data_IF_243576900227
#
_entry.id   IF_243576900227
#
_cell.length_a   1.000
_cell.length_b   1.000
_cell.length_c   1.000
_cell.angle_alpha   90.00
_cell.angle_beta   90.00
_cell.angle_gamma   90.00
#
_symmetry.space_group_name_H-M   'P 1'
#
loop_
_entity.id
_entity.type
_entity.pdbx_description
1 polymer ?
#
# COMPACT_ATOMS: atom_id res chain seq x y z
N UNK A 1 44.51 -30.96 -44.82
CA UNK A 1 44.42 -29.88 -43.68
C UNK A 1 43.46 -28.96 -43.97
N UNK A 2 44.35 -28.04 -44.89
CA UNK A 2 42.97 -27.24 -45.21
C UNK A 2 41.22 -26.72 -45.26
N UNK A 3 41.13 -27.87 -46.50
CA UNK A 3 39.69 -28.04 -46.58
C UNK A 3 39.12 -28.62 -45.06
N UNK A 4 39.77 -29.85 -44.80
CA UNK A 4 38.75 -30.60 -42.87
C UNK A 4 38.77 -29.59 -42.09
N UNK A 5 39.62 -28.29 -42.04
CA UNK A 5 39.62 -27.32 -41.04
C UNK A 5 37.99 -25.74 -41.60
N UNK A 6 38.31 -25.81 -42.58
CA UNK A 6 37.03 -24.71 -43.15
C UNK A 6 35.44 -25.84 -43.02
N UNK A 7 35.60 -26.91 -43.09
CA UNK A 7 34.52 -27.89 -43.18
C UNK A 7 34.05 -27.85 -41.71
N UNK A 8 35.06 -27.79 -40.64
CA UNK A 8 34.50 -28.24 -39.31
C UNK A 8 34.38 -26.29 -38.60
N UNK A 9 34.58 -25.33 -39.42
CA UNK A 9 34.44 -24.40 -38.61
C UNK A 9 33.18 -23.78 -39.35
N UNK A 10 32.50 -23.94 -40.37
CA UNK A 10 30.86 -23.83 -40.95
C UNK A 10 30.44 -24.59 -40.26
N UNK A 11 30.57 -25.95 -39.69
CA UNK A 11 30.34 -26.29 -39.03
C UNK A 11 29.69 -26.28 -37.35
N UNK A 12 30.76 -25.64 -37.15
CA UNK A 12 30.64 -24.77 -35.91
C UNK A 12 30.22 -23.84 -35.69
N UNK A 13 29.80 -22.76 -36.44
CA UNK A 13 29.06 -21.73 -37.25
C UNK A 13 27.88 -22.08 -37.29
N UNK A 14 27.29 -23.29 -38.11
CA UNK A 14 25.94 -23.42 -38.26
C UNK A 14 25.27 -24.23 -37.00
N UNK A 15 26.18 -24.45 -36.08
CA UNK A 15 25.55 -25.16 -34.50
C UNK A 15 25.29 -23.96 -33.60
N UNK A 16 26.40 -23.27 -33.74
CA UNK A 16 26.09 -21.77 -32.92
C UNK A 16 24.84 -21.01 -33.39
N UNK A 17 25.04 -20.64 -34.53
CA UNK A 17 23.70 -20.29 -35.13
C UNK A 17 22.12 -20.91 -34.87
N UNK A 18 22.33 -22.33 -34.90
CA UNK A 18 21.46 -22.99 -34.99
C UNK A 18 20.92 -23.13 -33.06
N UNK A 19 21.88 -23.01 -32.48
CA UNK A 19 21.79 -22.96 -31.02
C UNK A 19 21.11 -21.65 -30.32
N UNK A 20 21.67 -20.71 -30.87
CA UNK A 20 20.95 -18.90 -30.78
C UNK A 20 19.57 -18.86 -31.35
N UNK A 21 19.42 -19.28 -32.69
CA UNK A 21 17.66 -19.70 -32.70
C UNK A 21 16.95 -20.49 -32.12
N UNK A 22 17.66 -21.39 -31.59
CA UNK A 22 16.78 -22.76 -30.83
C UNK A 22 16.35 -22.26 -29.77
N UNK A 23 17.35 -21.27 -28.49
CA UNK A 23 17.47 -20.78 -27.48
C UNK A 23 15.96 -19.44 -27.64
N UNK A 24 16.43 -18.33 -28.81
CA UNK A 24 15.11 -17.74 -29.15
C UNK A 24 14.26 -17.79 -29.29
N UNK A 25 13.43 -19.07 -29.97
CA UNK A 25 12.43 -19.87 -30.00
C UNK A 25 12.22 -20.12 -28.85
N UNK A 26 12.89 -21.02 -28.23
CA UNK A 26 12.14 -21.66 -26.65
C UNK A 26 11.35 -20.21 -25.60
N UNK A 27 12.40 -19.06 -25.45
CA UNK A 27 11.71 -18.11 -25.00
C UNK A 27 10.70 -17.93 -25.77
N UNK A 28 10.22 -17.56 -26.55
CA UNK A 28 8.79 -17.04 -27.54
C UNK A 28 7.67 -17.80 -27.15
N UNK A 29 7.98 -19.33 -27.37
CA UNK A 29 7.29 -20.19 -26.95
C UNK A 29 6.88 -20.30 -24.99
N UNK A 30 8.10 -19.94 -24.42
CA UNK A 30 7.73 -19.60 -22.39
C UNK A 30 6.60 -18.61 -22.84
N UNK A 31 6.84 -17.52 -23.47
CA UNK A 31 5.96 -16.39 -23.54
C UNK A 31 4.30 -16.80 -23.87
N UNK A 32 4.08 -17.41 -24.88
CA UNK A 32 3.27 -17.54 -25.40
C UNK A 32 1.83 -18.31 -24.26
N UNK A 33 2.74 -19.15 -22.53
CA UNK A 33 1.83 -19.72 -21.82
C UNK A 33 1.61 -18.49 -20.84
N UNK A 34 2.25 -17.31 -21.05
CA UNK A 34 2.01 -16.29 -19.77
C UNK A 34 0.91 -15.31 -20.46
N UNK A 35 0.14 -14.85 -19.72
CA UNK A 35 -0.83 -13.61 -19.58
C UNK A 35 -0.66 -12.94 -19.49
N UNK A 36 -0.71 -12.23 -20.74
CA UNK A 36 -0.12 -10.94 -20.93
C UNK A 36 -0.35 -9.86 -20.30
N UNK A 37 0.02 -8.74 -20.30
CA UNK A 37 -0.54 -7.64 -19.18
C UNK A 37 -0.87 -6.26 -20.37
N UNK A 38 -1.91 -5.81 -20.77
CA UNK A 38 -2.27 -4.51 -21.10
C UNK A 38 -1.67 -3.57 -20.37
N UNK A 39 -1.11 -2.47 -21.13
CA UNK A 39 -0.17 -1.19 -20.38
C UNK A 39 -1.48 -0.11 -20.27
N UNK A 40 -2.01 0.79 -19.60
CA UNK A 40 -2.60 2.00 -19.50
C UNK A 40 -1.72 3.34 -20.05
N UNK A 41 -2.83 4.63 -20.23
CA UNK A 41 -1.99 5.74 -20.62
C UNK A 41 -1.36 6.66 -19.09
N UNK A 42 -2.32 5.86 -18.08
CA UNK A 42 -2.15 6.57 -17.18
C UNK A 42 -0.50 6.05 -15.91
N UNK A 43 -0.79 4.85 -16.26
CA UNK A 43 0.97 4.23 -16.06
C UNK A 43 2.21 4.49 -16.50
N UNK A 44 1.43 4.31 -17.69
CA UNK A 44 2.92 5.19 -18.95
C UNK A 44 3.75 6.88 -18.56
N UNK A 45 2.05 7.21 -18.24
CA UNK A 45 2.83 8.97 -17.82
C UNK A 45 3.43 8.94 -16.38
N UNK A 46 3.20 8.01 -15.14
CA UNK A 46 3.78 7.76 -13.81
C UNK A 46 4.96 7.73 -14.25
N UNK A 47 5.11 6.56 -14.96
CA UNK A 47 6.56 5.57 -15.15
C UNK A 47 7.28 5.01 -14.03
N UNK A 48 6.66 4.58 -12.90
CA UNK A 48 7.42 3.81 -12.39
C UNK A 48 7.19 2.30 -12.53
N UNK A 49 6.16 2.23 -13.51
CA UNK A 49 6.24 0.69 -14.44
C UNK A 49 7.64 0.21 -14.73
N UNK A 50 8.50 1.20 -14.99
CA UNK A 50 10.05 0.67 -15.71
C UNK A 50 10.14 0.48 -14.59
N UNK A 51 10.59 0.69 -13.52
CA UNK A 51 11.14 0.11 -12.04
C UNK A 51 10.55 -1.33 -11.61
N UNK A 52 9.29 -1.12 -11.70
CA UNK A 52 8.31 -2.70 -11.24
C UNK A 52 8.80 -3.62 -12.51
N UNK A 53 9.63 -3.59 -13.60
CA UNK A 53 9.40 -3.92 -14.80
C UNK A 53 11.05 -4.61 -14.81
N UNK A 54 11.90 -3.56 -14.28
CA UNK A 54 13.23 -3.92 -14.15
C UNK A 54 13.56 -4.93 -12.91
N UNK A 55 13.12 -4.50 -11.90
CA UNK A 55 12.91 -5.34 -10.87
C UNK A 55 12.86 -6.55 -10.67
N UNK A 56 12.14 -7.38 -12.38
CA UNK A 56 11.62 -8.77 -12.43
C UNK A 56 10.45 -9.50 -11.77
N UNK A 57 9.97 -8.56 -11.09
CA UNK A 57 8.50 -9.13 -10.72
C UNK A 57 7.26 -8.77 -11.19
N UNK A 58 7.56 -8.04 -12.78
CA UNK A 58 6.79 -8.41 -14.19
C UNK A 58 7.26 -9.42 -14.73
N UNK A 59 7.10 -10.57 -15.21
CA UNK A 59 7.50 -11.69 -16.06
C UNK A 59 6.57 -11.93 -17.42
N UNK A 60 5.22 -11.48 -17.62
CA UNK A 60 4.51 -11.54 -18.39
C UNK A 60 4.58 -10.35 -19.41
N UNK A 61 4.37 -11.03 -20.79
CA UNK A 61 4.78 -9.55 -21.56
C UNK A 61 3.53 -8.30 -21.43
N UNK A 62 3.95 -7.01 -21.13
CA UNK A 62 4.02 -6.28 -21.77
C UNK A 62 3.27 -5.97 -23.39
N UNK A 63 1.79 -5.47 -22.98
CA UNK A 63 1.52 -5.21 -24.66
C UNK A 63 1.01 -3.98 -24.43
N UNK A 64 1.42 -2.93 -25.22
CA UNK A 64 0.75 -1.59 -25.61
C UNK A 64 0.25 -1.30 -26.58
N UNK A 65 -1.05 -0.60 -26.51
CA UNK A 65 -2.00 -0.55 -27.59
C UNK A 65 -1.73 0.50 -28.17
N UNK A 66 -1.76 0.41 -29.94
CA UNK A 66 -1.79 1.74 -30.72
C UNK A 66 -2.49 2.86 -30.40
N UNK A 67 -3.87 2.73 -29.42
CA UNK A 67 -4.33 3.43 -29.23
C UNK A 67 -4.13 4.34 -27.85
N UNK A 68 -3.90 3.61 -26.44
CA UNK A 68 -2.96 4.08 -25.66
C UNK A 68 -1.60 5.11 -26.05
N UNK A 69 -0.99 4.71 -27.20
CA UNK A 69 0.63 5.44 -27.51
C UNK A 69 -0.37 6.78 -28.65
N UNK A 70 -1.99 6.63 -29.41
CA UNK A 70 -2.51 7.81 -29.58
C UNK A 70 -2.64 8.53 -28.68
N UNK A 71 -3.22 8.53 -27.94
CA UNK A 71 -3.40 9.37 -26.75
C UNK A 71 -2.33 10.20 -26.09
N UNK A 72 -1.19 9.41 -25.83
CA UNK A 72 0.09 9.81 -25.34
C UNK A 72 0.10 11.11 -26.81
N UNK A 73 0.49 10.79 -27.90
CA UNK A 73 0.34 11.35 -28.90
C UNK A 73 -0.11 12.93 -29.02
N UNK A 74 -1.47 13.02 -28.96
CA UNK A 74 -2.61 13.27 -28.85
C UNK A 74 -2.53 14.34 -27.77
N UNK A 75 -2.27 14.06 -26.23
CA UNK A 75 -1.76 14.50 -25.06
C UNK A 75 -0.81 15.33 -25.56
N UNK A 76 -0.15 15.22 -25.69
CA UNK A 76 1.80 15.52 -26.45
C UNK A 76 1.32 16.86 -27.30
N UNK A 77 0.85 17.29 -27.98
CA UNK A 77 0.24 17.93 -29.18
C UNK A 77 -0.64 19.32 -28.74
N UNK A 78 -1.33 19.06 -27.38
CA UNK A 78 -2.28 19.60 -27.08
C UNK A 78 -1.88 20.79 -26.58
N UNK A 79 -2.96 22.07 -26.12
CA UNK A 79 -2.11 23.30 -26.02
C UNK A 79 -2.13 23.22 -24.43
N UNK A 80 -2.12 22.54 -22.89
CA UNK A 80 -1.70 22.72 -22.17
C UNK A 80 -0.46 21.77 -21.57
N UNK A 81 0.83 22.82 -21.23
CA UNK A 81 2.05 22.42 -21.08
C UNK A 81 2.31 21.40 -19.82
N UNK A 82 1.54 21.34 -18.86
CA UNK A 82 2.04 20.43 -17.73
C UNK A 82 1.71 19.00 -18.34
N UNK A 83 0.04 18.91 -19.12
CA UNK A 83 -0.52 17.45 -19.80
C UNK A 83 0.64 17.65 -21.06
N UNK A 84 1.03 18.62 -21.40
CA UNK A 84 1.76 18.10 -22.85
C UNK A 84 3.54 17.20 -22.26
N UNK A 85 3.64 17.71 -21.23
CA UNK A 85 5.14 17.45 -20.65
C UNK A 85 5.23 15.99 -20.01
N UNK A 86 4.27 15.94 -19.26
CA UNK A 86 3.60 14.51 -18.89
C UNK A 86 3.41 13.55 -20.20
N UNK A 87 2.99 13.70 -21.34
CA UNK A 87 2.81 12.74 -22.44
C UNK A 87 3.95 12.57 -22.56
N UNK A 88 4.88 13.39 -23.12
CA UNK A 88 5.83 13.36 -22.95
C UNK A 88 7.05 12.22 -22.63
N UNK A 89 7.14 12.69 -21.42
CA UNK A 89 7.60 11.52 -20.36
C UNK A 89 6.68 9.65 -20.62
N UNK A 90 5.30 10.25 -20.88
CA UNK A 90 5.05 9.02 -20.98
C UNK A 90 5.46 7.76 -22.63
N UNK A 91 5.66 8.61 -23.28
CA UNK A 91 6.42 8.43 -24.86
C UNK A 91 7.98 8.01 -24.28
N UNK A 92 8.67 8.45 -23.40
CA UNK A 92 9.45 8.33 -23.39
C UNK A 92 9.48 6.81 -22.59
N UNK A 93 9.01 7.09 -21.40
CA UNK A 93 8.94 5.66 -20.54
C UNK A 93 8.27 4.40 -21.75
N UNK A 94 7.78 4.42 -22.85
CA UNK A 94 7.39 3.55 -23.75
C UNK A 94 8.51 3.13 -24.39
N UNK A 95 9.62 4.17 -24.84
CA UNK A 95 10.97 3.80 -24.73
C UNK A 95 11.54 3.03 -24.20
N UNK A 96 11.82 3.56 -23.05
CA UNK A 96 12.87 2.34 -22.25
C UNK A 96 12.08 1.38 -21.70
N UNK A 97 10.82 0.93 -21.58
CA UNK A 97 10.39 0.22 -21.67
C UNK A 97 10.49 -1.27 -22.82
N UNK A 98 11.05 -0.52 -23.71
CA UNK A 98 11.05 -1.45 -25.06
C UNK A 98 12.38 -1.80 -25.11
N UNK A 99 13.56 -0.85 -24.39
CA UNK A 99 15.07 -1.15 -24.01
C UNK A 99 15.22 -2.19 -23.16
N UNK A 100 14.39 -2.84 -22.01
CA UNK A 100 14.21 -3.57 -21.19
C UNK A 100 14.57 -4.99 -21.42
N UNK A 101 15.54 -5.83 -20.97
CA UNK A 101 15.91 -7.09 -21.22
C UNK A 101 14.90 -8.22 -20.36
N UNK A 102 14.51 -7.39 -19.33
CA UNK A 102 14.32 -8.15 -18.17
C UNK A 102 12.56 -8.63 -18.40
N UNK A 103 11.89 -7.77 -19.22
CA UNK A 103 10.30 -7.67 -19.87
C UNK A 103 10.38 -7.76 -21.35
N UNK A 104 9.66 -8.62 -21.84
CA UNK A 104 9.01 -8.51 -23.58
C UNK A 104 7.96 -7.31 -23.79
N UNK A 105 8.06 -6.16 -24.03
CA UNK A 105 7.56 -5.29 -24.54
C UNK A 105 7.48 -5.49 -25.78
N UNK A 106 5.78 -5.17 -26.52
CA UNK A 106 4.92 -5.03 -28.16
C UNK A 106 4.08 -4.26 -28.02
N UNK A 107 4.34 -3.53 -29.23
CA UNK A 107 3.39 -2.66 -29.84
C UNK A 107 2.21 -3.71 -30.26
N UNK A 108 1.26 -3.52 -29.37
CA UNK A 108 -0.11 -3.89 -29.81
C UNK A 108 -1.31 -3.10 -30.76
N UNK A 109 -1.32 -3.57 -31.98
CA UNK A 109 -1.83 -3.12 -33.30
C UNK A 109 -3.48 -3.61 -33.08
N UNK A 110 -4.20 -2.47 -32.25
CA UNK A 110 -5.54 -2.38 -32.24
C UNK A 110 -6.27 -0.92 -33.29
N UNK A 111 -5.77 -0.28 -33.78
CA UNK A 111 -5.82 0.84 -34.08
C UNK A 111 -5.39 2.06 -33.25
N UNK A 112 -5.50 3.55 -35.00
CA UNK A 112 -4.61 4.67 -34.10
C UNK A 112 -5.78 5.47 -33.28
N UNK A 113 -7.29 5.33 -33.39
CA UNK A 113 -7.75 5.91 -32.26
C UNK A 113 -9.31 4.89 -32.14
N UNK A 114 -9.61 5.31 -30.76
CA UNK A 114 -10.78 4.57 -30.24
C UNK A 114 -11.73 5.86 -29.98
N UNK A 115 -12.81 5.72 -30.90
CA UNK A 115 -13.70 6.56 -30.80
C UNK A 115 -14.64 5.93 -29.68
N UNK A 116 -14.79 4.96 -28.98
CA UNK A 116 -15.29 4.68 -27.43
C UNK A 116 -14.88 5.11 -26.59
N UNK A 117 -13.67 5.91 -26.75
CA UNK A 117 -12.11 6.07 -25.17
C UNK A 117 -11.55 4.85 -25.48
N UNK A 118 -10.67 5.47 -24.74
CA UNK A 118 -9.47 4.26 -24.82
C UNK A 118 -9.11 3.17 -23.52
N UNK A 119 -9.95 4.09 -22.70
CA UNK A 119 -10.74 2.80 -21.59
C UNK A 119 -11.43 1.70 -21.81
N UNK A 120 -12.52 2.67 -22.82
CA UNK A 120 -13.46 1.03 -23.00
C UNK A 120 -12.77 -0.06 -23.74
N UNK A 121 -11.78 0.63 -24.63
CA UNK A 121 -10.92 -0.24 -25.73
C UNK A 121 -10.24 -1.21 -24.86
N UNK A 122 -9.34 -0.49 -24.28
CA UNK A 122 -8.86 -1.52 -23.37
C UNK A 122 -9.57 -2.52 -22.35
N UNK A 123 -10.59 -2.31 -22.05
CA UNK A 123 -11.35 -3.73 -21.10
C UNK A 123 -11.52 -4.23 -22.26
N UNK A 124 -12.50 -3.97 -23.39
CA UNK A 124 -12.88 -5.16 -24.28
C UNK A 124 -11.55 -5.79 -24.77
N UNK A 125 -10.30 -5.04 -25.17
CA UNK A 125 -8.80 -6.10 -25.21
C UNK A 125 -8.45 -7.00 -24.13
N UNK A 126 -8.59 -6.55 -22.95
CA UNK A 126 -7.97 -7.31 -22.04
C UNK A 126 -9.08 -8.66 -21.86
N UNK A 127 -10.42 -8.36 -22.24
CA UNK A 127 -11.51 -10.05 -21.96
C UNK A 127 -11.05 -10.70 -22.99
N UNK A 128 -10.91 -9.78 -24.63
CA UNK A 128 -10.66 -10.54 -26.02
C UNK A 128 -9.26 -11.46 -25.84
N UNK A 129 -8.32 -10.70 -25.03
CA UNK A 129 -7.08 -11.44 -24.78
C UNK A 129 -6.73 -12.94 -24.02
N UNK A 130 -7.82 -12.57 -22.63
CA UNK A 130 -7.18 -12.92 -21.27
C UNK A 130 -6.50 -12.22 -20.58
N UNK A 131 -6.10 -10.84 -20.79
CA UNK A 131 -5.05 -10.07 -20.49
C UNK A 131 -5.31 -9.38 -18.98
N UNK A 132 -4.09 -9.15 -18.21
CA UNK A 132 -4.32 -8.28 -16.72
C UNK A 132 -4.45 -6.85 -17.50
N UNK A 133 -4.90 -6.01 -16.71
CA UNK A 133 -4.30 -4.55 -17.13
C UNK A 133 -4.23 -3.91 -16.17
N UNK A 134 -2.87 -3.35 -16.27
CA UNK A 134 -1.85 -2.05 -15.90
C UNK A 134 -2.73 -0.71 -15.78
N UNK A 135 -2.84 -0.56 -15.14
CA UNK A 135 -3.28 0.81 -14.55
C UNK A 135 -3.60 1.09 -13.69
N UNK A 136 -3.50 2.65 -12.86
CA UNK A 136 -2.94 3.51 -12.01
C UNK A 136 -4.48 4.31 -11.62
N UNK A 137 -5.42 4.51 -13.00
CA UNK A 137 -6.83 4.90 -12.61
C UNK A 137 -7.53 4.01 -12.13
N UNK A 138 -8.15 5.08 -11.14
CA UNK A 138 -9.29 4.96 -10.22
C UNK A 138 -10.46 4.38 -10.83
N UNK A 139 -11.03 4.82 -11.21
CA UNK A 139 -12.48 4.61 -12.37
C UNK A 139 -12.11 3.46 -13.39
N UNK A 140 -11.27 2.80 -14.02
CA UNK A 140 -11.28 1.92 -14.66
C UNK A 140 -10.61 0.57 -14.19
N UNK A 141 -9.74 0.85 -13.21
CA UNK A 141 -9.65 0.24 -12.06
C UNK A 141 -11.13 -1.11 -11.70
N UNK A 142 -12.29 0.05 -10.98
CA UNK A 142 -13.02 -0.09 -10.44
C UNK A 142 -14.10 -1.03 -11.52
N UNK A 143 -14.19 -0.06 -13.02
CA UNK A 143 -14.62 -1.35 -14.00
C UNK A 143 -14.16 -2.38 -13.83
N UNK A 144 -13.17 -2.52 -14.42
CA UNK A 144 -12.22 -3.79 -15.01
C UNK A 144 -12.68 -4.81 -13.76
N UNK A 145 -12.92 -4.38 -12.58
CA UNK A 145 -12.84 -5.35 -11.26
C UNK A 145 -14.22 -6.21 -11.17
N UNK A 146 -14.72 -5.19 -11.97
CA UNK A 146 -16.99 -5.82 -11.80
C UNK A 146 -16.70 -6.36 -13.18
N UNK A 147 -15.93 -6.60 -14.04
CA UNK A 147 -16.01 -7.13 -15.48
C UNK A 147 -14.79 -8.15 -15.14
N UNK A 148 -14.56 -8.67 -14.41
CA UNK A 148 -13.78 -9.89 -14.01
C UNK A 148 -12.51 -9.83 -14.41
N UNK A 149 -11.96 -8.36 -14.83
CA UNK A 149 -10.36 -8.41 -15.41
C UNK A 149 -9.61 -8.07 -14.23
N UNK A 150 -8.08 -8.94 -14.54
CA UNK A 150 -7.25 -8.83 -13.04
C UNK A 150 -6.54 -7.51 -13.17
N UNK A 151 -6.33 -7.00 -12.59
CA UNK A 151 -6.07 -5.47 -12.09
C UNK A 151 -4.61 -5.28 -11.73
N UNK A 152 -3.91 -4.78 -11.79
CA UNK A 152 -2.43 -4.75 -11.74
C UNK A 152 -2.33 -2.88 -11.59
N UNK A 153 -1.90 -2.59 -10.26
CA UNK A 153 -1.78 -1.18 -9.56
C UNK A 153 -0.62 -1.15 -8.99
N UNK A 154 -0.11 0.30 -9.08
CA UNK A 154 1.56 0.31 -9.38
C UNK A 154 1.30 0.85 -7.41
N UNK A 155 0.00 1.29 -7.33
CA UNK A 155 -0.12 2.02 -5.82
C UNK A 155 -0.65 1.02 -4.99
N UNK A 156 -1.00 0.32 -5.41
CA UNK A 156 -1.27 -1.00 -4.65
C UNK A 156 -0.26 -1.96 -4.11
N UNK A 157 0.62 -2.68 -5.39
CA UNK A 157 1.78 -2.85 -4.88
C UNK A 157 2.67 -1.95 -3.77
N UNK A 158 3.18 -0.62 -4.29
CA UNK A 158 4.07 0.04 -2.88
C UNK A 158 3.45 0.06 -1.69
N UNK A 159 2.20 0.16 -1.60
CA UNK A 159 1.63 -0.07 -0.39
C UNK A 159 1.68 -1.51 0.23
N UNK A 160 1.52 -2.64 -0.86
CA UNK A 160 1.68 -3.60 -0.17
C UNK A 160 3.64 -4.05 0.00
N UNK A 161 4.36 -3.57 -0.07
CA UNK A 161 5.48 -4.08 -0.44
C UNK A 161 6.41 -3.08 1.18
N UNK A 162 5.42 -2.08 1.66
CA UNK A 162 5.90 -1.57 2.66
C UNK A 162 6.22 -2.28 3.65
N UNK A 163 6.81 -1.91 4.71
CA UNK A 163 8.08 -2.45 5.45
C UNK A 163 6.78 -3.38 6.96
N UNK A 164 6.54 -4.01 6.80
CA UNK A 164 5.48 -5.29 8.02
C UNK A 164 6.50 -4.73 9.28
N UNK A 165 5.88 -3.97 10.21
CA UNK A 165 6.88 -3.84 11.45
C UNK A 165 6.02 -5.00 12.31
N UNK A 166 6.70 -5.89 12.57
CA UNK A 166 5.89 -7.05 13.21
C UNK A 166 6.17 -6.83 15.02
N UNK A 167 4.95 -7.28 15.37
CA UNK A 167 4.77 -7.48 17.23
C UNK A 167 6.30 -7.97 17.61
N UNK A 168 7.04 -7.28 18.52
CA UNK A 168 8.27 -7.79 19.03
C UNK A 168 9.55 -7.22 18.43
N UNK A 169 9.20 -6.22 17.40
CA UNK A 169 10.59 -5.53 16.50
C UNK A 169 10.67 -4.72 17.61
N UNK A 170 12.19 -4.36 17.85
CA UNK A 170 12.52 -2.80 18.18
C UNK A 170 13.34 -1.70 17.79
N UNK A 171 12.68 -1.16 17.68
CA UNK A 171 13.27 0.42 17.03
C UNK A 171 13.57 1.41 17.84
N UNK A 172 14.57 2.22 17.75
CA UNK A 172 14.88 3.95 18.04
C UNK A 172 14.00 4.65 17.67
N UNK A 173 13.17 5.35 18.18
CA UNK A 173 11.85 6.54 17.69
C UNK A 173 12.26 7.66 18.90
N UNK A 174 12.23 8.99 17.86
CA UNK A 174 12.08 10.00 18.11
C UNK A 174 10.60 10.15 18.70
N UNK A 175 10.61 10.70 19.83
CA UNK A 175 9.28 11.04 20.95
C UNK A 175 8.80 12.43 20.70
N UNK A 176 8.12 12.82 19.22
CA UNK A 176 7.91 14.46 18.95
C UNK A 176 6.67 14.65 20.44
N UNK A 177 5.63 14.20 19.76
CA UNK A 177 4.50 14.67 20.85
C UNK A 177 3.63 14.13 21.93
N UNK A 178 2.96 14.59 22.39
CA UNK A 178 1.67 13.72 23.61
C UNK A 178 1.17 13.07 22.85
N UNK A 179 0.65 12.32 23.31
CA UNK A 179 -0.42 11.24 22.90
C UNK A 179 -1.72 12.11 23.45
N UNK A 180 -2.66 10.83 22.69
CA UNK A 180 -4.64 11.13 23.21
C UNK A 180 -4.08 10.92 24.88
N UNK A 181 -3.92 10.14 25.03
CA UNK A 181 -3.46 9.88 26.88
C UNK A 181 -2.74 10.16 27.25
N UNK A 182 -2.64 10.64 28.60
CA UNK A 182 -1.19 11.79 29.56
C UNK A 182 0.00 10.71 29.41
N UNK A 183 0.06 9.32 29.47
CA UNK A 183 1.00 8.58 29.38
C UNK A 183 1.59 8.10 28.30
N UNK A 184 0.84 8.53 27.11
CA UNK A 184 1.46 8.47 25.62
C UNK A 184 2.23 9.36 25.09
N UNK A 185 3.03 9.29 24.40
CA UNK A 185 3.95 9.85 23.51
C UNK A 185 3.82 9.63 21.71
N UNK A 186 3.67 10.58 21.26
CA UNK A 186 3.97 9.97 19.38
C UNK A 186 5.41 10.15 18.89
N UNK A 187 5.30 9.22 18.24
CA UNK A 187 6.52 9.68 17.07
C UNK A 187 6.45 9.20 15.50
N UNK A 188 7.01 9.65 14.64
CA UNK A 188 6.49 9.54 13.16
C UNK A 188 8.43 8.28 12.68
N UNK A 189 7.55 7.51 12.26
CA UNK A 189 8.76 6.69 11.71
C UNK A 189 9.53 7.40 10.14
N UNK A 190 10.47 6.82 9.84
CA UNK A 190 10.93 7.79 8.31
C UNK A 190 10.36 7.18 7.37
N UNK A 191 8.88 6.32 7.25
CA UNK A 191 8.12 6.16 5.78
C UNK A 191 6.58 7.01 6.25
N UNK A 192 6.85 7.82 7.41
CA UNK A 192 5.58 8.83 7.86
C UNK A 192 4.61 8.14 8.57
N UNK A 193 4.44 6.62 8.97
CA UNK A 193 4.03 6.15 9.45
C UNK A 193 3.84 6.41 11.70
N UNK A 194 2.91 7.02 11.96
CA UNK A 194 2.40 7.63 13.23
C UNK A 194 2.84 6.36 14.49
N UNK A 195 3.85 6.13 14.97
CA UNK A 195 3.74 5.47 16.20
C UNK A 195 3.07 5.76 17.60
N UNK A 196 2.63 5.18 18.23
CA UNK A 196 1.89 5.54 19.52
C UNK A 196 2.51 5.13 20.77
N UNK A 197 3.42 5.43 21.34
CA UNK A 197 4.30 4.41 22.58
C UNK A 197 3.40 5.21 23.92
N UNK A 198 3.19 3.77 24.75
CA UNK A 198 2.32 3.83 25.89
C UNK A 198 3.53 4.06 26.88
N UNK A 199 3.27 4.56 28.04
CA UNK A 199 4.28 5.04 29.32
C UNK A 199 5.87 6.00 28.53
N UNK A 200 5.67 6.63 27.63
CA UNK A 200 6.64 7.34 27.04
C UNK A 200 6.78 8.70 27.06
N UNK A 201 5.10 9.45 27.91
CA UNK A 201 5.19 11.15 28.12
C UNK A 201 6.21 11.37 28.20
N UNK A 202 6.99 10.63 29.22
CA UNK A 202 7.63 11.62 29.79
C UNK A 202 9.44 11.81 29.39
N UNK A 203 9.37 11.07 27.94
CA UNK A 203 10.73 11.09 27.23
C UNK A 203 10.19 11.80 25.84
N UNK A 204 9.09 12.90 25.50
CA UNK A 204 8.82 14.03 24.28
C UNK A 204 10.01 14.52 24.47
N UNK A 205 10.90 15.03 23.21
CA UNK A 205 11.43 15.57 22.59
C UNK A 205 13.24 14.45 22.65
N UNK A 206 13.28 13.29 22.58
CA UNK A 206 14.07 12.50 23.13
C UNK A 206 13.68 10.88 22.30
N UNK A 207 14.94 10.46 22.06
CA UNK A 207 15.25 9.16 20.92
C UNK A 207 14.58 8.26 22.54
N UNK A 208 14.09 7.04 21.95
CA UNK A 208 13.41 6.08 23.12
C UNK A 208 13.82 4.73 22.08
N UNK A 209 13.89 4.25 22.60
CA UNK A 209 14.30 2.21 22.00
C UNK A 209 12.53 2.10 22.51
N UNK A 210 11.88 1.30 21.51
CA UNK A 210 10.90 0.76 21.49
C UNK A 210 10.45 -0.42 20.93
N UNK A 211 9.77 -1.51 21.39
CA UNK A 211 8.98 -2.47 21.01
C UNK A 211 7.54 -2.07 20.12
N UNK A 212 7.43 -2.87 19.03
CA UNK A 212 6.22 -2.65 18.41
C UNK A 212 5.08 -3.90 18.86
N UNK A 213 4.47 -3.34 19.30
CA UNK A 213 2.99 -4.55 20.06
C UNK A 213 2.28 -4.83 18.92
N UNK A 214 1.36 -3.88 17.92
CA UNK A 214 0.22 -3.87 17.23
C UNK A 214 0.36 -2.68 16.11
N UNK A 215 -0.27 -3.04 14.59
CA UNK A 215 -0.36 -2.34 14.29
C UNK A 215 -2.01 -1.87 14.04
N UNK A 216 -2.68 -0.83 14.10
CA UNK A 216 -4.15 -0.57 13.38
C UNK A 216 -4.44 0.45 12.23
N UNK A 217 -5.16 -0.44 11.28
CA UNK A 217 -5.22 0.73 10.09
C UNK A 217 -6.84 1.77 10.57
N UNK A 218 -6.44 2.76 9.98
CA UNK A 218 -7.44 3.90 10.08
C UNK A 218 -7.82 4.59 9.07
N UNK A 219 -8.61 5.56 8.36
CA UNK A 219 -9.16 6.11 6.99
C UNK A 219 -7.86 7.01 6.99
N UNK A 220 -7.22 7.76 7.99
CA UNK A 220 -6.15 8.34 7.46
C UNK A 220 -4.51 7.97 7.46
N UNK A 221 -4.32 6.25 7.63
CA UNK A 221 -3.62 5.90 7.18
C UNK A 221 -2.92 4.17 8.46
N UNK A 222 -1.85 4.18 8.36
CA UNK A 222 -1.91 2.84 9.34
C UNK A 222 -1.07 3.05 10.52
N UNK A 223 -1.05 3.44 11.58
CA UNK A 223 -1.05 4.06 13.04
C UNK A 223 -0.32 2.28 13.60
N UNK A 224 0.95 2.23 14.10
CA UNK A 224 1.51 1.41 14.65
C UNK A 224 1.48 1.73 16.86
N UNK A 225 1.46 0.89 17.43
CA UNK A 225 1.12 1.15 19.26
C UNK A 225 2.75 0.03 19.57
N UNK A 226 3.67 0.56 20.34
CA UNK A 226 4.40 0.69 20.88
C UNK A 226 4.65 0.42 22.30
N UNK A 227 5.28 -0.02 22.99
CA UNK A 227 5.60 0.22 24.46
C UNK A 227 7.17 0.59 24.84
N UNK A 228 7.99 1.22 25.27
CA UNK A 228 9.11 1.21 25.77
C UNK A 228 10.11 -0.34 26.34
N UNK A 229 11.09 -0.50 25.32
CA UNK A 229 12.03 -1.53 25.59
C UNK A 229 12.51 -1.41 27.18
N UNK A 230 12.11 -2.11 28.11
CA UNK A 230 12.96 -2.20 29.38
C UNK A 230 14.32 -2.08 29.18
N UNK A 231 15.30 -1.26 29.49
CA UNK A 231 16.55 -1.46 29.74
C UNK A 231 16.54 -2.11 31.56
N UNK A 232 16.83 -3.38 31.26
CA UNK A 232 16.96 -4.32 32.68
C UNK A 232 17.82 -3.90 33.39
N UNK A 233 18.05 -2.79 34.45
CA UNK A 233 17.90 -2.06 35.71
C UNK A 233 17.36 -1.76 36.69
N UNK A 234 16.44 -2.45 36.88
CA UNK A 234 15.17 -1.76 37.66
C UNK A 234 14.48 -3.32 38.27
N UNK A 235 15.49 -4.19 38.74
CA UNK A 235 14.82 -5.27 39.90
C UNK A 235 15.79 -5.21 41.10
N UNK A 236 15.02 -4.13 41.89
CA UNK A 236 14.82 -3.96 43.76
C UNK A 236 13.60 -3.48 44.23
N UNK A 237 13.18 -4.40 45.21
CA UNK A 237 12.24 -4.10 46.38
C UNK A 237 10.98 -3.43 46.38
N UNK A 238 10.07 -4.73 46.12
CA UNK A 238 8.24 -4.45 46.80
C UNK A 238 8.79 -5.41 47.98
N UNK A 239 9.18 -4.63 49.33
CA UNK A 239 9.28 -5.55 50.60
C UNK A 239 7.81 -4.93 51.34
N UNK A 240 6.97 -5.83 51.20
CA UNK A 240 5.08 -5.45 51.40
C UNK A 240 5.77 -5.23 53.13
N UNK A 241 4.94 -4.12 53.30
CA UNK A 241 4.82 -3.66 54.57
C UNK A 241 2.97 -2.93 54.30
N UNK A 242 2.33 -3.79 55.42
CA UNK A 242 0.93 -3.37 55.24
C UNK A 242 0.62 -2.31 56.05
N UNK A 243 0.30 -0.74 55.82
CA UNK A 243 -0.52 0.46 57.17
C UNK A 243 -1.82 0.65 56.42
N UNK A 244 -2.68 0.05 57.76
CA UNK A 244 -3.70 0.08 58.10
C UNK A 244 -4.83 1.54 58.23
N UNK A 245 -5.60 1.70 58.02
CA UNK A 245 -5.96 3.63 58.32
C UNK A 245 -6.52 3.69 59.43
N UNK A 246 -6.06 4.49 60.07
CA UNK A 246 -6.92 4.87 61.46
C UNK A 246 -7.42 6.98 61.03
N UNK A 247 -8.63 6.87 60.45
CA UNK A 247 -8.69 8.21 60.73
C UNK A 247 -9.27 8.58 62.22
N UNK A 248 -9.32 10.23 62.79
CA UNK A 248 -10.74 10.37 64.03
C UNK A 248 -11.62 11.67 63.38
N UNK A 249 -12.84 11.08 63.50
CA UNK A 249 -13.67 12.50 63.48
C UNK A 249 -15.08 11.68 64.09
N UNK A 250 -15.68 12.30 64.46
CA UNK A 250 -17.06 12.47 65.56
C UNK A 250 -17.84 13.27 64.27
N UNK A 251 -19.42 12.63 64.43
CA UNK A 251 -20.45 13.33 64.64
C UNK A 251 -21.81 12.38 64.32
N UNK A 252 -22.82 12.65 65.18
CA UNK A 252 -23.83 12.39 66.25
C UNK A 252 -24.73 11.95 64.96
N UNK A 253 -25.54 10.85 65.33
CA UNK A 253 -27.38 10.97 64.99
C UNK A 253 -28.25 11.98 66.16
N UNK A 254 -29.54 11.52 65.61
CA UNK A 254 -30.44 10.89 64.65
C UNK A 254 -31.84 12.33 64.81
N UNK A 255 -32.40 11.57 63.57
CA UNK A 255 -34.03 11.57 63.62
C UNK A 255 -34.58 12.58 63.12
N UNK A 256 -36.17 12.50 62.25
CA UNK A 256 -37.22 11.68 62.57
C UNK A 256 -38.10 11.71 61.34
N UNK A 257 -38.70 11.04 60.69
CA UNK A 257 -40.04 10.49 60.44
C UNK A 257 -40.25 11.03 58.82
N UNK A 258 -40.63 10.22 58.01
CA UNK A 258 -42.00 9.78 56.77
C UNK A 258 -43.49 11.01 56.73
N UNK A 259 -44.21 10.85 56.00
CA UNK A 259 -44.13 10.37 54.81
C UNK A 259 -45.25 11.55 53.84
N UNK A 260 -45.59 10.98 52.21
CA UNK A 260 -46.54 11.55 51.61
C UNK A 260 -46.17 11.19 50.35
N UNK A 261 -47.41 10.55 49.89
CA UNK A 261 -48.41 9.97 48.51
C UNK A 261 -48.64 10.99 47.53
N UNK A 262 -48.09 10.82 46.17
CA UNK A 262 -49.25 10.77 45.15
C UNK A 262 -49.24 10.46 43.73
N UNK A 263 -49.95 9.47 42.99
CA UNK A 263 -49.69 9.13 41.74
C UNK A 263 -49.65 10.23 40.57
N UNK A 264 -48.91 10.04 39.36
CA UNK A 264 -49.37 9.58 38.15
C UNK A 264 -48.65 10.14 37.44
N UNK A 265 -48.25 9.20 36.00
CA UNK A 265 -47.77 9.57 34.79
C UNK A 265 -47.05 8.85 34.06
N UNK A 266 -47.62 8.33 33.57
CA UNK A 266 -46.64 6.97 32.48
C UNK A 266 -46.28 7.32 31.30
N UNK A 267 -45.08 7.78 30.70
CA UNK A 267 -44.59 7.49 29.65
C UNK A 267 -43.20 7.17 29.54
N UNK A 268 -43.41 5.78 28.77
CA UNK A 268 -42.23 4.88 28.22
C UNK A 268 -41.44 5.65 27.24
N UNK A 269 -40.05 5.97 27.63
CA UNK A 269 -38.55 6.35 26.68
C UNK A 269 -37.56 5.67 27.11
N UNK A 270 -37.31 5.09 26.80
CA UNK A 270 -36.72 3.58 26.55
C UNK A 270 -35.18 4.38 26.29
N UNK A 271 -34.43 5.41 26.40
CA UNK A 271 -33.12 5.68 26.57
C UNK A 271 -32.33 4.15 26.27
N UNK A 272 -31.44 3.57 25.11
CA UNK A 272 -30.49 2.57 25.61
C UNK A 272 -29.16 3.46 25.63
N UNK A 273 -29.16 3.42 27.20
CA UNK A 273 -27.59 3.92 27.50
C UNK A 273 -26.75 2.87 26.36
N UNK A 274 -25.99 3.80 25.67
CA UNK A 274 -25.05 3.55 24.82
C UNK A 274 -23.57 3.03 25.90
N UNK A 275 -23.32 2.18 26.20
CA UNK A 275 -22.41 1.24 26.46
C UNK A 275 -21.11 2.44 26.45
N UNK A 276 -20.58 2.72 27.17
CA UNK A 276 -19.18 3.62 27.07
C UNK A 276 -18.47 3.12 26.48
N UNK A 277 -17.81 4.11 24.98
CA UNK A 277 -17.23 3.81 24.07
C UNK A 277 -15.69 3.17 24.73
N UNK A 278 -15.03 1.89 24.58
CA UNK A 278 -13.54 1.76 24.85
C UNK A 278 -12.74 2.81 23.94
N UNK A 279 -11.63 2.67 25.21
CA UNK A 279 -10.35 3.64 24.71
C UNK A 279 -9.88 4.00 23.04
N UNK A 280 -9.96 2.56 23.09
CA UNK A 280 -9.87 2.15 21.06
C UNK A 280 -10.56 2.82 20.58
N UNK A 281 -12.08 2.67 20.64
CA UNK A 281 -13.08 3.22 19.84
C UNK A 281 -12.93 4.48 19.90
N UNK A 282 -12.77 5.44 20.85
CA UNK A 282 -11.77 7.11 20.91
C UNK A 282 -11.16 7.39 19.69
N UNK A 283 -9.87 6.60 19.86
CA UNK A 283 -8.56 6.73 19.00
C UNK A 283 -9.04 6.55 17.35
N UNK A 284 -9.90 5.77 16.89
CA UNK A 284 -10.39 5.28 15.53
C UNK A 284 -11.05 6.78 15.52
N UNK A 285 -12.11 7.51 16.15
CA UNK A 285 -13.36 8.18 15.78
C UNK A 285 -12.49 9.47 15.79
N UNK A 286 -11.87 9.76 16.44
CA UNK A 286 -10.06 11.07 15.85
C UNK A 286 -9.64 10.76 15.24
N UNK A 287 -8.88 9.58 14.76
CA UNK A 287 -8.28 9.37 13.59
C UNK A 287 -8.67 9.95 12.02
N UNK A 288 -10.30 9.37 12.47
CA UNK A 288 -11.35 9.56 11.23
C UNK A 288 -11.90 10.71 10.72
N UNK A 289 -11.98 11.90 11.66
CA UNK A 289 -12.12 13.81 11.52
C UNK A 289 -13.39 13.23 11.82
N UNK A 290 -14.44 13.39 12.49
CA UNK A 290 -15.30 13.28 13.35
C UNK A 290 -15.52 14.39 14.37
#
# INVERSE_FOLDING_TARGET
>A
MEQITIIVLLYLVAISTYQVYSVRNSTKQRYAKLQPILVDTSVLIDGRIVAVAESGLINSPLLIPRSVIGELQLLADGSDSEKRTRARHGLDVVSILQGLETVRVDIYNDGESAPEGVDNRLLKLAKQLGASLFTIDYNLNKVARVEDIKVINVNDLAMSLRMAYLPGETRRLELTQKGNDSHQAIGHLEDGTMVVVEHASKLIGKTAEIEFIRSLQTAAGKMMFARLVKTGNDQKQVVTSPKTKANPKKSTKPSVAQPAKKNSGRSVNRHQKQKPLTNEERLVELANGK
#
